data_IF_661653143641
#
_entry.id   IF_661653143641
#
_cell.length_a   1.000
_cell.length_b   1.000
_cell.length_c   1.000
_cell.angle_alpha   90.00
_cell.angle_beta   90.00
_cell.angle_gamma   90.00
#
_symmetry.space_group_name_H-M   'P 1'
#
loop_
_entity.id
_entity.type
_entity.pdbx_description
1 polymer ?
#
# COMPACT_ATOMS: atom_id res chain seq x y z
N UNK A 1 10.96 8.55 5.38
CA UNK A 1 11.97 7.89 5.15
C UNK A 1 12.35 8.66 3.93
N UNK A 2 13.85 8.52 3.58
CA UNK A 2 14.62 9.61 2.83
C UNK A 2 14.30 8.78 1.51
N UNK A 3 14.26 9.82 0.04
CA UNK A 3 14.27 9.54 -0.92
C UNK A 3 15.19 8.90 -1.64
N UNK A 4 16.42 8.63 -0.75
CA UNK A 4 17.65 7.97 -1.14
C UNK A 4 17.37 6.33 -0.61
N UNK A 5 16.80 6.30 0.82
CA UNK A 5 16.59 5.11 0.83
C UNK A 5 15.20 4.02 0.54
N UNK A 6 14.44 4.87 -0.17
CA UNK A 6 13.78 4.39 -1.24
C UNK A 6 13.87 4.05 -2.76
N UNK A 7 14.84 4.96 -2.96
CA UNK A 7 15.66 4.65 -4.13
C UNK A 7 16.52 3.63 -4.35
N UNK A 8 17.15 3.30 -2.97
CA UNK A 8 18.23 2.04 -2.88
C UNK A 8 17.36 1.08 -2.56
N UNK A 9 16.02 1.15 -1.54
CA UNK A 9 15.36 -0.70 -1.38
C UNK A 9 14.88 -0.70 -3.15
N UNK A 10 14.53 -0.22 -3.65
CA UNK A 10 13.95 -0.03 -5.63
C UNK A 10 14.76 -0.91 -5.87
N UNK A 11 16.31 -0.09 -6.18
CA UNK A 11 17.41 -0.60 -6.68
C UNK A 11 17.62 -2.38 -6.44
N UNK A 12 17.50 -2.54 -4.75
CA UNK A 12 17.82 -3.82 -4.47
C UNK A 12 17.01 -4.98 -4.65
N UNK A 13 15.75 -4.30 -5.09
CA UNK A 13 14.65 -5.44 -5.09
C UNK A 13 14.71 -5.41 -6.89
N UNK A 14 14.95 -4.86 -7.24
CA UNK A 14 15.42 -4.97 -9.04
C UNK A 14 16.52 -5.97 -9.29
N UNK A 15 17.41 -5.75 -8.64
CA UNK A 15 18.69 -6.97 -8.37
C UNK A 15 18.08 -8.36 -8.21
N UNK A 16 16.96 -8.33 -7.09
CA UNK A 16 16.50 -9.58 -6.41
C UNK A 16 15.75 -10.14 -7.70
N UNK A 17 15.03 -9.34 -8.23
CA UNK A 17 14.05 -9.95 -9.77
C UNK A 17 15.54 -10.31 -10.88
N UNK A 18 16.33 -10.05 -10.92
CA UNK A 18 17.38 -10.29 -12.12
C UNK A 18 17.67 -11.40 -11.88
N UNK A 19 18.27 -11.47 -10.56
CA UNK A 19 18.85 -12.73 -10.01
C UNK A 19 17.29 -13.87 -10.09
N UNK A 20 16.23 -13.66 -9.55
CA UNK A 20 15.02 -15.02 -10.08
C UNK A 20 14.89 -15.21 -11.15
N UNK A 21 15.32 -14.77 -12.03
CA UNK A 21 15.27 -14.79 -13.26
C UNK A 21 16.76 -15.70 -13.95
N UNK A 22 17.92 -15.34 -13.56
CA UNK A 22 18.93 -16.20 -13.59
C UNK A 22 19.82 -15.34 -14.39
N UNK A 23 19.46 -14.27 -14.50
CA UNK A 23 20.56 -13.08 -15.40
C UNK A 23 20.82 -12.11 -14.80
N UNK A 24 21.58 -12.58 -13.77
CA UNK A 24 21.54 -10.71 -12.94
C UNK A 24 22.80 -9.92 -13.51
N UNK A 25 23.63 -10.42 -14.84
CA UNK A 25 24.54 -9.31 -15.45
C UNK A 25 23.25 -8.44 -16.69
N UNK A 26 22.19 -8.78 -16.88
CA UNK A 26 21.52 -7.99 -18.21
C UNK A 26 21.03 -6.82 -17.35
N UNK A 27 20.79 -5.79 -18.36
CA UNK A 27 20.16 -4.66 -18.28
C UNK A 27 18.87 -4.76 -18.47
N UNK A 28 18.01 -5.43 -18.05
CA UNK A 28 16.70 -5.58 -17.86
C UNK A 28 15.18 -4.51 -17.96
N UNK A 29 14.52 -4.23 -18.91
CA UNK A 29 13.79 -2.84 -18.82
C UNK A 29 12.51 -2.97 -17.70
N UNK A 30 12.53 -2.50 -16.33
CA UNK A 30 11.77 -2.32 -15.74
C UNK A 30 10.08 -3.07 -15.56
N UNK A 31 9.37 -2.67 -17.03
CA UNK A 31 8.76 -2.84 -18.01
C UNK A 31 8.43 -4.25 -17.63
N UNK A 32 9.82 -5.44 -18.33
CA UNK A 32 9.50 -6.35 -18.86
C UNK A 32 9.76 -7.32 -16.99
N UNK A 33 10.54 -6.87 -16.01
CA UNK A 33 10.56 -7.15 -14.51
C UNK A 33 9.22 -7.43 -14.34
N UNK A 34 8.41 -6.23 -14.07
CA UNK A 34 6.81 -6.21 -14.09
C UNK A 34 6.05 -7.05 -15.01
N UNK A 35 5.79 -7.21 -16.42
CA UNK A 35 5.48 -8.19 -16.71
C UNK A 35 5.75 -9.32 -17.06
N UNK A 36 6.58 -10.30 -16.96
CA UNK A 36 7.26 -11.45 -16.95
C UNK A 36 7.20 -12.08 -15.25
N UNK A 37 7.20 -11.47 -14.07
CA UNK A 37 7.74 -11.33 -12.83
C UNK A 37 6.07 -11.38 -12.03
N UNK A 38 5.52 -10.52 -12.51
CA UNK A 38 4.64 -9.84 -11.44
C UNK A 38 5.56 -8.54 -10.97
N UNK A 39 6.66 -8.88 -10.72
CA UNK A 39 7.24 -7.92 -9.79
C UNK A 39 7.04 -6.24 -9.74
N UNK A 40 6.02 -6.21 -8.61
CA UNK A 40 5.36 -4.65 -8.19
C UNK A 40 6.61 -4.22 -7.60
N UNK A 41 6.80 -2.71 -7.70
CA UNK A 41 7.89 -1.92 -7.17
C UNK A 41 7.97 -2.02 -5.66
N UNK A 42 8.90 -1.37 -5.24
CA UNK A 42 8.53 -0.98 -3.41
C UNK A 42 7.45 0.39 -3.13
N UNK A 43 7.39 1.24 -3.87
CA UNK A 43 6.26 1.95 -4.10
C UNK A 43 4.27 1.56 -3.79
N UNK A 44 4.51 0.68 -4.84
CA UNK A 44 3.03 0.28 -4.69
C UNK A 44 2.65 -1.04 -3.84
N UNK A 45 3.60 -1.97 -3.50
CA UNK A 45 3.51 -2.46 -2.05
C UNK A 45 3.54 -1.86 -0.83
N UNK A 46 4.20 -0.21 -0.69
CA UNK A 46 3.98 0.49 0.29
C UNK A 46 2.51 0.92 0.38
N UNK A 47 1.63 1.49 -0.69
CA UNK A 47 0.35 1.90 -1.05
C UNK A 47 -0.57 0.34 -0.89
N UNK A 48 0.32 -0.32 -1.30
CA UNK A 48 -1.31 -1.53 -0.69
C UNK A 48 -1.20 -1.94 0.87
N UNK A 49 0.16 -1.59 1.44
CA UNK A 49 0.17 -2.16 2.68
C UNK A 49 -0.72 -0.92 3.71
N UNK A 50 0.10 0.46 2.86
CA UNK A 50 -0.40 1.57 4.22
C UNK A 50 -2.35 1.42 3.76
N UNK A 51 -2.35 1.58 3.08
CA UNK A 51 -4.00 1.99 2.59
C UNK A 51 -4.95 0.78 3.26
N UNK A 52 -4.39 -0.52 2.98
CA UNK A 52 -5.13 -1.62 3.59
C UNK A 52 -5.59 -1.47 5.27
N UNK A 53 -3.78 -1.35 5.92
CA UNK A 53 -4.15 -0.98 6.99
C UNK A 53 -4.62 -0.07 8.01
N UNK A 54 -4.50 1.09 7.19
CA UNK A 54 -5.27 2.26 8.05
C UNK A 54 -6.69 1.98 8.02
N UNK A 55 -7.27 1.17 6.46
CA UNK A 55 -8.97 1.39 6.42
C UNK A 55 -9.48 0.54 7.33
N UNK A 56 -8.36 -0.77 7.31
CA UNK A 56 -9.03 -2.25 8.74
C UNK A 56 -8.86 -1.19 10.15
N UNK A 57 -8.27 -0.37 10.53
CA UNK A 57 -8.22 0.34 11.68
C UNK A 57 -9.38 1.03 12.39
N UNK A 58 -9.81 1.94 10.67
CA UNK A 58 -11.25 2.52 10.60
C UNK A 58 -12.28 1.74 10.82
N UNK A 59 -12.03 0.26 10.03
CA UNK A 59 -13.29 -0.39 10.46
C UNK A 59 -13.39 -1.00 11.64
N UNK A 60 -12.34 -0.59 12.68
CA UNK A 60 -12.39 -1.58 13.59
C UNK A 60 -13.58 -1.40 14.59
N UNK A 61 -13.79 -1.85 15.65
CA UNK A 61 -14.80 -1.49 16.78
C UNK A 61 -14.08 -0.33 17.71
N UNK A 62 -14.61 1.04 17.90
CA UNK A 62 -14.15 1.92 18.44
C UNK A 62 -13.47 1.29 20.42
N UNK A 63 -14.31 0.21 20.49
CA UNK A 63 -13.30 -0.22 21.93
C UNK A 63 -11.64 -0.31 21.81
N UNK A 64 -11.44 -0.74 20.61
CA UNK A 64 -9.95 -1.26 20.25
C UNK A 64 -8.96 0.17 20.18
N UNK A 65 -8.06 -0.10 20.87
CA UNK A 65 -7.08 1.05 21.06
C UNK A 65 -6.41 1.77 19.89
N UNK A 66 -6.16 1.04 18.66
CA UNK A 66 -5.67 1.32 17.49
C UNK A 66 -6.70 2.39 16.74
N UNK A 67 -8.16 1.88 17.17
CA UNK A 67 -8.93 2.71 16.28
C UNK A 67 -9.03 4.37 17.19
N UNK A 68 -9.24 3.92 18.59
CA UNK A 68 -9.42 4.66 19.28
C UNK A 68 -7.98 5.93 19.54
N UNK A 69 -6.70 5.37 18.78
CA UNK A 69 -6.14 6.42 19.12
C UNK A 69 -5.59 7.06 18.03
N UNK A 70 -6.04 6.55 16.76
CA UNK A 70 -6.00 7.35 15.29
C UNK A 70 -7.39 8.23 15.32
N UNK A 71 -8.45 8.04 16.03
CA UNK A 71 -9.32 9.13 16.07
C UNK A 71 -9.20 9.86 17.20
N UNK A 72 -8.32 10.16 18.05
CA UNK A 72 -7.76 10.74 19.42
C UNK A 72 -6.46 11.48 18.67
N UNK A 73 -5.88 10.97 17.58
CA UNK A 73 -4.82 11.82 17.00
C UNK A 73 -5.25 12.98 15.77
N UNK A 74 -6.52 12.08 15.31
CA UNK A 74 -7.15 13.41 14.32
C UNK A 74 -8.48 14.39 14.82
N UNK A 75 -8.46 14.69 16.15
CA UNK A 75 -9.44 15.18 17.13
C UNK A 75 -8.42 16.27 17.77
N UNK A 76 -7.33 15.71 17.43
CA UNK A 76 -6.18 17.02 18.26
C UNK A 76 -5.31 17.51 17.00
N UNK A 77 -6.01 16.83 15.90
CA UNK A 77 -4.78 17.48 14.66
C UNK A 77 -3.52 17.20 14.73
N UNK A 78 -3.24 16.16 15.46
CA UNK A 78 -2.02 15.71 15.52
C UNK A 78 -1.24 15.08 14.06
N UNK A 79 -0.26 15.89 13.16
CA UNK A 79 0.81 15.28 12.03
C UNK A 79 0.78 13.82 12.04
N UNK A 80 0.26 13.17 11.80
CA UNK A 80 1.42 11.79 11.66
C UNK A 80 1.59 11.61 10.21
N UNK A 81 2.66 10.97 10.15
CA UNK A 81 3.73 11.33 8.94
C UNK A 81 2.79 9.70 7.55
N UNK A 82 2.74 8.72 8.86
CA UNK A 82 2.08 7.71 8.23
C UNK A 82 0.99 8.13 7.63
N UNK A 83 0.35 8.69 7.91
CA UNK A 83 -1.04 9.19 7.65
C UNK A 83 -0.78 9.48 6.56
N UNK A 84 -0.30 11.30 6.61
CA UNK A 84 0.31 11.70 5.42
C UNK A 84 0.79 10.82 4.06
N UNK A 85 1.71 10.19 4.52
CA UNK A 85 2.11 9.30 3.66
C UNK A 85 1.05 8.34 2.55
N UNK A 86 0.11 7.94 3.62
CA UNK A 86 -0.87 6.94 2.99
C UNK A 86 -1.99 7.97 1.91
N UNK A 87 -2.53 8.76 2.47
CA UNK A 87 -2.94 9.97 1.87
C UNK A 87 -2.36 10.49 0.47
N UNK A 88 -1.14 10.44 0.46
CA UNK A 88 -0.43 10.69 -0.61
C UNK A 88 -0.40 9.47 -1.65
N UNK A 89 -0.28 8.71 -1.28
CA UNK A 89 -0.44 7.29 -1.82
C UNK A 89 -1.66 7.19 -2.51
N UNK A 90 -2.47 7.73 -1.41
CA UNK A 90 -4.04 6.79 -2.56
C UNK A 90 -4.35 7.24 -3.10
N UNK A 91 -3.61 8.84 -2.95
CA UNK A 91 -3.96 10.02 -4.27
C UNK A 91 -3.71 9.28 -5.28
N UNK A 92 -2.50 9.09 -5.19
CA UNK A 92 -1.50 8.32 -6.44
C UNK A 92 -1.92 7.79 -7.18
N UNK A 93 -2.74 6.44 -6.49
CA UNK A 93 -3.29 5.13 -6.92
C UNK A 93 -4.92 5.22 -7.47
N UNK A 94 -5.16 6.43 -6.93
CA UNK A 94 -6.91 6.64 -7.14
C UNK A 94 -8.09 5.14 -6.42
N UNK A 95 -6.82 5.65 -5.19
CA UNK A 95 -7.87 4.88 -4.04
C UNK A 95 -8.54 4.95 -3.13
N UNK A 96 -8.60 6.42 -2.81
CA UNK A 96 -9.41 7.34 -2.33
C UNK A 96 -11.02 7.20 -2.70
N UNK A 97 -11.02 7.04 -3.76
CA UNK A 97 -12.19 6.31 -4.77
C UNK A 97 -12.85 4.70 -3.96
N UNK A 98 -12.04 3.87 -3.65
CA UNK A 98 -12.65 2.72 -3.48
C UNK A 98 -13.67 2.62 -2.41
N UNK A 99 -14.75 2.32 -2.51
CA UNK A 99 -15.58 2.19 -0.89
C UNK A 99 -15.66 0.88 -0.51
N UNK A 100 -15.47 0.72 0.99
CA UNK A 100 -15.37 -0.42 1.56
C UNK A 100 -17.11 -0.78 1.32
N UNK A 101 -17.33 -2.21 0.83
CA UNK A 101 -18.46 -2.74 0.85
C UNK A 101 -19.06 -3.47 2.70
N UNK A 102 -20.21 -3.35 2.25
CA UNK A 102 -20.75 -3.60 4.13
C UNK A 102 -21.30 -5.10 3.20
N UNK A 103 -21.22 -6.26 4.73
CA UNK A 103 -22.23 -7.37 4.23
C UNK A 103 -23.85 -6.86 4.53
N UNK A 104 -24.60 -8.09 4.44
CA UNK A 104 -25.89 -7.93 5.06
C UNK A 104 -26.03 -7.64 6.60
N UNK A 105 -24.92 -8.17 7.10
CA UNK A 105 -25.10 -8.11 8.83
C UNK A 105 -24.46 -6.94 9.08
N UNK A 106 -23.75 -5.59 8.11
CA UNK A 106 -23.01 -4.70 8.81
C UNK A 106 -21.53 -4.72 8.85
N UNK A 107 -21.14 -5.92 8.40
CA UNK A 107 -19.66 -5.73 8.77
C UNK A 107 -18.65 -5.73 7.22
N UNK A 108 -17.80 -4.85 7.42
CA UNK A 108 -17.27 -4.38 6.79
C UNK A 108 -16.33 -5.27 5.82
N UNK A 109 -16.51 -5.60 4.48
CA UNK A 109 -16.04 -6.65 3.72
C UNK A 109 -14.34 -6.11 2.90
N UNK A 110 -13.28 -5.89 4.28
CA UNK A 110 -12.43 -5.55 4.08
C UNK A 110 -11.22 -6.55 3.13
N UNK A 111 -11.81 -7.81 3.05
CA UNK A 111 -11.10 -8.67 1.36
C UNK A 111 -11.84 -8.17 0.49
N UNK A 112 -12.78 -7.57 -0.01
CA UNK A 112 -12.65 -7.36 -1.34
C UNK A 112 -12.30 -6.00 -1.55
N UNK A 113 -11.82 -5.55 -0.37
CA UNK A 113 -11.46 -3.97 -0.26
C UNK A 113 -10.04 -4.13 -0.77
N UNK A 114 -9.58 -5.14 -0.28
CA UNK A 114 -7.99 -5.73 -0.19
C UNK A 114 -8.06 -5.59 -1.40
N UNK A 115 -8.72 -6.50 -2.36
CA UNK A 115 -8.71 -6.96 -3.79
C UNK A 115 -8.98 -5.51 -4.31
N UNK A 116 -9.80 -4.43 -4.09
CA UNK A 116 -9.69 -4.00 -5.31
C UNK A 116 -8.67 -2.75 -5.05
N UNK A 117 -7.88 -2.71 -4.25
CA UNK A 117 -7.07 -1.63 -3.75
C UNK A 117 -5.64 -2.32 -4.97
N UNK A 118 -5.65 -3.73 -4.24
CA UNK A 118 -4.62 -4.81 -5.26
C UNK A 118 -4.85 -4.20 -6.81
N UNK A 119 -6.01 -4.37 -7.54
CA UNK A 119 -5.87 -4.15 -8.78
C UNK A 119 -5.24 -2.79 -9.29
N UNK A 120 -6.16 -1.82 -8.40
CA UNK A 120 -5.50 -0.65 -8.81
C UNK A 120 -4.27 0.07 -8.86
N UNK A 121 -3.15 -0.50 -7.69
CA UNK A 121 -2.11 -0.39 -7.26
C UNK A 121 -1.17 -1.21 -8.06
N UNK A 122 -1.60 -2.31 -8.91
CA UNK A 122 -1.46 -2.98 -10.10
C UNK A 122 -0.52 -2.00 -11.78
N UNK A 123 -1.98 -1.24 -11.72
CA UNK A 123 -1.86 -0.46 -13.19
C UNK A 123 -0.69 0.86 -13.07
#
# INVERSE_FOLDING_TARGET
MSNTLRKNIESAQRQAAMWALGEPACILANEFLKGELGWSTFEEREAKSKITYFKRIQEMPDERWAKRMLTMMSINNAKIKAVERMETLSLKHDCDKIVVEQSEAGEACLNTFKKSVEKRSEI
#
